data_IF_166423544897
#
_entry.id   IF_166423544897
#
_cell.length_a   1.000
_cell.length_b   1.000
_cell.length_c   1.000
_cell.angle_alpha   90.00
_cell.angle_beta   90.00
_cell.angle_gamma   90.00
#
_symmetry.space_group_name_H-M   'P 1'
#
loop_
_entity.id
_entity.type
_entity.pdbx_description
1 polymer ?
#
# COMPACT_ATOMS: atom_id res chain seq x y z
N UNK A 1 -21.86 21.99 -22.45
CA UNK A 1 -21.39 21.39 -21.23
C UNK A 1 -21.27 20.06 -20.79
N UNK A 2 -22.03 19.04 -21.99
CA UNK A 2 -21.51 17.97 -21.76
C UNK A 2 -19.93 17.40 -22.10
N UNK A 3 -19.47 18.71 -22.93
CA UNK A 3 -17.57 18.22 -22.99
C UNK A 3 -17.31 19.12 -22.10
N UNK A 4 -17.24 19.69 -21.43
CA UNK A 4 -16.65 20.24 -20.19
C UNK A 4 -16.82 19.29 -18.77
N UNK A 5 -17.74 18.16 -18.57
CA UNK A 5 -18.06 17.21 -17.81
C UNK A 5 -17.10 16.27 -18.64
N UNK A 6 -16.79 15.85 -19.42
CA UNK A 6 -16.29 14.64 -19.69
C UNK A 6 -14.59 14.86 -19.89
N UNK A 7 -14.32 16.31 -20.16
CA UNK A 7 -13.07 16.96 -20.03
C UNK A 7 -12.58 16.45 -18.13
N UNK A 8 -13.15 16.90 -17.60
CA UNK A 8 -12.92 17.00 -16.16
C UNK A 8 -13.02 15.67 -15.69
N UNK A 9 -13.68 14.76 -15.83
CA UNK A 9 -13.91 13.49 -15.71
C UNK A 9 -12.45 12.50 -16.10
N UNK A 10 -12.13 12.60 -17.55
CA UNK A 10 -10.87 12.18 -17.69
C UNK A 10 -9.63 12.71 -17.06
N UNK A 11 -9.75 14.05 -16.72
CA UNK A 11 -8.63 14.63 -15.60
C UNK A 11 -8.35 14.12 -14.38
N UNK A 12 -9.32 14.00 -13.90
CA UNK A 12 -9.69 12.98 -12.59
C UNK A 12 -9.47 11.35 -12.77
N UNK A 13 -9.49 10.92 -13.87
CA UNK A 13 -8.86 9.51 -13.95
C UNK A 13 -7.72 9.60 -14.12
N UNK A 14 -7.25 10.28 -15.15
CA UNK A 14 -5.67 10.52 -15.25
C UNK A 14 -4.70 10.67 -13.68
N UNK A 15 -5.58 11.55 -13.03
CA UNK A 15 -4.83 12.12 -11.90
C UNK A 15 -4.97 10.61 -10.50
N UNK A 16 -6.23 10.03 -10.89
CA UNK A 16 -6.41 8.50 -10.22
C UNK A 16 -5.05 7.61 -10.38
N UNK A 17 -5.37 7.04 -11.53
CA UNK A 17 -3.90 6.47 -12.20
C UNK A 17 -2.78 6.61 -12.12
N UNK A 18 -2.25 7.78 -12.03
CA UNK A 18 -0.88 8.42 -11.63
C UNK A 18 -0.78 8.22 -10.54
N UNK A 19 -1.69 8.26 -9.74
CA UNK A 19 -1.58 7.97 -8.18
C UNK A 19 -1.24 6.53 -7.72
N UNK A 20 -2.28 5.65 -8.72
CA UNK A 20 -2.05 4.45 -8.39
C UNK A 20 -0.70 3.45 -8.68
N UNK A 21 -0.50 3.91 -9.99
CA UNK A 21 1.00 3.97 -10.41
C UNK A 21 2.59 4.10 -9.63
N UNK A 22 2.22 5.33 -8.96
CA UNK A 22 3.05 6.01 -7.86
C UNK A 22 3.06 4.85 -6.37
N UNK A 23 2.03 4.41 -5.80
CA UNK A 23 1.74 3.56 -5.27
C UNK A 23 2.53 2.23 -5.47
N UNK A 24 1.91 1.91 -6.85
CA UNK A 24 2.40 0.33 -7.13
C UNK A 24 3.86 0.20 -7.34
N UNK A 25 4.75 1.54 -7.61
CA UNK A 25 6.29 1.38 -8.39
C UNK A 25 6.87 1.19 -6.15
N UNK A 26 6.41 1.58 -5.15
CA UNK A 26 6.96 1.38 -4.09
C UNK A 26 6.46 0.39 -3.66
N UNK A 27 5.28 -0.21 -3.91
CA UNK A 27 4.73 -1.83 -3.21
C UNK A 27 5.63 -2.90 -4.31
N UNK A 28 5.67 -2.40 -5.43
CA UNK A 28 6.33 -3.22 -6.14
C UNK A 28 8.20 -3.62 -5.79
N UNK A 29 8.43 -2.27 -4.81
CA UNK A 29 10.24 -2.47 -4.28
C UNK A 29 10.06 -3.03 -2.81
N UNK A 30 9.08 -2.73 -2.47
CA UNK A 30 9.06 -3.84 -1.26
C UNK A 30 8.75 -4.86 -1.23
N UNK A 31 7.30 -5.62 -1.94
CA UNK A 31 7.62 -6.74 -2.62
C UNK A 31 8.85 -7.25 -3.18
N UNK A 32 9.84 -6.97 -4.02
CA UNK A 32 11.16 -7.57 -4.62
C UNK A 32 11.77 -7.44 -3.13
N UNK A 33 12.01 -6.66 -2.13
CA UNK A 33 12.83 -6.92 -1.12
C UNK A 33 12.27 -7.79 0.21
N UNK A 34 11.16 -8.39 -0.21
CA UNK A 34 10.08 -9.28 1.01
C UNK A 34 10.64 -10.36 0.11
N UNK A 35 10.76 -10.82 -0.74
CA UNK A 35 11.06 -11.98 -1.71
C UNK A 35 12.59 -12.53 -1.64
N UNK A 36 13.02 -11.36 -1.71
CA UNK A 36 14.99 -11.29 -1.76
C UNK A 36 15.64 -10.47 -1.03
N UNK A 37 16.28 -11.05 0.20
CA UNK A 37 16.81 -9.93 1.01
C UNK A 37 18.07 -9.23 0.97
N UNK A 38 19.05 -10.12 -0.53
CA UNK A 38 20.42 -10.25 -0.96
C UNK A 38 20.43 -9.55 -2.18
N UNK A 39 19.58 -9.41 -2.71
CA UNK A 39 19.54 -8.53 -4.28
C UNK A 39 19.65 -7.16 -4.26
N UNK A 40 20.41 -7.02 -4.82
CA UNK A 40 20.50 -5.53 -5.47
C UNK A 40 19.17 -5.04 -6.22
N UNK A 41 18.55 -4.22 -5.58
CA UNK A 41 16.53 -3.95 -6.17
C UNK A 41 17.49 -2.76 -7.26
N UNK A 42 16.70 -2.89 -8.71
CA UNK A 42 17.03 -2.06 -9.15
C UNK A 42 15.92 -0.97 -9.15
N UNK A 43 16.23 0.69 -9.11
CA UNK A 43 15.34 1.58 -8.48
C UNK A 43 15.10 2.66 -9.31
N UNK A 44 15.83 2.00 -10.96
CA UNK A 44 15.97 3.41 -11.84
C UNK A 44 14.77 3.21 -12.63
N UNK A 45 13.45 3.17 -11.82
CA UNK A 45 12.14 3.41 -12.40
C UNK A 45 11.47 4.38 -11.22
N UNK A 46 12.32 4.15 -10.06
CA UNK A 46 11.67 5.35 -9.22
C UNK A 46 12.11 7.00 -9.38
N UNK A 47 11.32 7.50 -9.05
CA UNK A 47 11.40 9.02 -8.80
C UNK A 47 12.45 9.52 -7.02
N UNK A 48 12.62 10.75 -7.25
CA UNK A 48 13.30 11.03 -5.64
C UNK A 48 12.34 10.98 -4.67
N UNK A 49 11.22 11.09 -4.75
CA UNK A 49 10.06 11.30 -3.94
C UNK A 49 9.74 9.60 -3.14
N UNK A 50 9.70 8.94 -4.75
CA UNK A 50 9.08 7.69 -4.06
C UNK A 50 10.74 6.78 -3.34
N UNK A 51 11.82 7.18 -3.49
CA UNK A 51 12.85 7.10 -3.28
C UNK A 51 13.02 7.17 -1.49
N UNK A 52 12.14 8.45 -1.11
CA UNK A 52 12.19 9.36 -0.11
C UNK A 52 11.36 8.15 0.86
N UNK A 53 9.86 7.98 -0.03
CA UNK A 53 8.63 7.69 0.56
C UNK A 53 9.46 5.58 1.28
N UNK A 54 10.08 5.41 0.31
CA UNK A 54 10.71 4.28 0.78
C UNK A 54 11.70 3.81 1.97
N UNK A 55 12.24 5.17 1.62
CA UNK A 55 13.71 4.92 2.60
C UNK A 55 12.93 5.31 4.15
N UNK A 56 11.55 6.15 4.48
CA UNK A 56 11.41 6.24 5.21
C UNK A 56 10.50 4.83 5.87
N UNK A 57 9.65 4.08 4.74
CA UNK A 57 8.84 3.06 5.67
C UNK A 57 9.97 1.88 5.96
N UNK A 58 11.07 2.02 5.46
CA UNK A 58 12.28 0.61 5.54
C UNK A 58 12.80 1.40 7.39
N UNK A 59 12.89 2.91 7.38
CA UNK A 59 13.48 2.90 8.96
C UNK A 59 12.23 2.69 9.76
N UNK A 60 10.46 2.83 9.57
CA UNK A 60 9.65 2.93 10.40
C UNK A 60 9.08 0.79 9.92
N UNK A 61 9.73 0.41 9.21
CA UNK A 61 9.35 -1.13 9.09
C UNK A 61 9.32 -2.25 10.49
N UNK A 62 10.28 -2.21 11.53
CA UNK A 62 10.02 -2.72 12.77
C UNK A 62 8.85 -1.98 13.50
N UNK A 63 8.01 -0.56 13.54
CA UNK A 63 7.31 -0.09 13.93
C UNK A 63 5.85 -0.92 13.41
N UNK A 64 5.73 -0.96 12.31
CA UNK A 64 4.51 -0.88 11.40
C UNK A 64 4.49 -3.15 11.38
N UNK A 65 5.27 -3.46 11.79
CA UNK A 65 5.03 -5.03 11.80
C UNK A 65 5.05 -5.58 13.30
N UNK A 66 4.90 -4.59 14.09
CA UNK A 66 4.90 -4.85 15.89
C UNK A 66 3.23 -4.04 15.74
N UNK A 67 3.07 -3.33 14.92
CA UNK A 67 1.51 -2.99 14.90
C UNK A 67 0.76 -3.78 14.33
N UNK A 68 1.44 -4.26 12.91
CA UNK A 68 0.53 -5.61 12.47
C UNK A 68 0.19 -7.08 13.05
N UNK A 69 1.54 -6.96 13.98
CA UNK A 69 1.44 -8.41 14.78
C UNK A 69 0.34 -8.30 15.52
N UNK A 70 -0.06 -6.90 16.15
CA UNK A 70 -1.03 -6.84 17.11
C UNK A 70 -3.14 -7.24 16.78
N UNK A 71 -2.86 -7.62 15.15
CA UNK A 71 -4.19 -7.30 14.77
C UNK A 71 -4.31 -8.77 13.54
N UNK A 72 -2.54 -9.48 13.33
CA UNK A 72 -3.09 -10.37 12.52
C UNK A 72 -2.02 -11.74 13.76
N UNK A 73 -2.19 -12.71 13.55
CA UNK A 73 -1.08 -13.72 13.91
C UNK A 73 0.34 -13.92 13.67
N UNK A 74 0.79 -14.50 14.42
CA UNK A 74 2.48 -14.57 13.92
C UNK A 74 2.30 -15.41 12.34
N UNK A 75 1.43 -16.81 13.06
CA UNK A 75 1.45 -18.16 11.72
C UNK A 75 1.08 -17.16 10.81
N UNK A 76 -0.09 -16.76 10.31
CA UNK A 76 -1.10 -16.11 9.48
C UNK A 76 0.09 -14.98 9.16
N UNK A 77 0.81 -14.41 9.42
CA UNK A 77 1.50 -13.38 8.90
C UNK A 77 2.88 -14.01 8.46
N UNK A 78 3.37 -15.16 8.57
CA UNK A 78 4.75 -15.68 8.32
C UNK A 78 4.01 -16.38 6.63
N UNK A 79 2.89 -16.89 6.96
CA UNK A 79 1.93 -17.64 5.41
C UNK A 79 1.86 -16.45 4.84
N UNK A 80 1.29 -15.05 4.95
CA UNK A 80 0.90 -14.40 4.30
C UNK A 80 2.07 -14.16 2.99
N UNK A 81 1.23 -13.88 1.41
CA UNK A 81 2.12 -13.59 0.45
C UNK A 81 2.95 -12.12 0.44
N UNK A 82 4.30 -12.31 -0.15
CA UNK A 82 4.97 -11.09 0.07
C UNK A 82 4.28 -9.34 -0.24
N UNK A 83 3.44 -10.22 -1.87
CA UNK A 83 2.93 -9.09 -2.36
C UNK A 83 1.51 -8.27 -1.04
N UNK A 84 0.93 -9.00 -0.78
CA UNK A 84 -0.13 -8.94 0.39
C UNK A 84 0.52 -7.94 1.53
N UNK A 85 2.13 -9.18 1.60
CA UNK A 85 3.25 -7.79 2.93
C UNK A 85 2.89 -6.43 2.57
N UNK A 86 3.66 -6.62 1.11
CA UNK A 86 4.10 -4.98 0.60
C UNK A 86 3.02 -3.86 0.76
N UNK A 87 1.71 -4.47 0.52
CA UNK A 87 0.29 -3.61 0.45
C UNK A 87 -0.12 -3.15 1.74
N UNK A 88 -0.02 -4.11 2.55
CA UNK A 88 0.02 -3.67 4.01
C UNK A 88 1.03 -2.50 4.74
N UNK A 89 2.09 -3.17 4.58
CA UNK A 89 2.70 -2.29 4.90
C UNK A 89 2.85 -0.68 4.19
N UNK A 90 2.64 -0.41 3.26
CA UNK A 90 2.52 0.55 2.47
C UNK A 90 1.25 1.27 3.03
N UNK A 91 0.39 0.49 2.89
CA UNK A 91 -1.53 0.73 3.42
C UNK A 91 -0.82 1.96 4.53
N UNK A 92 -0.49 0.92 5.53
CA UNK A 92 -0.10 1.52 7.37
C UNK A 92 0.56 2.95 7.52
N UNK A 93 1.60 2.68 6.38
CA UNK A 93 2.49 4.26 6.08
C UNK A 93 1.36 5.04 6.02
N UNK A 94 1.02 5.08 5.00
CA UNK A 94 0.39 6.26 3.92
C UNK A 94 -1.38 6.49 5.23
N UNK A 95 -1.53 5.82 5.64
CA UNK A 95 -2.54 5.73 6.54
C UNK A 95 -1.78 7.38 7.76
N UNK A 96 -0.91 7.31 8.11
CA UNK A 96 0.02 7.88 8.86
C UNK A 96 -0.32 9.70 8.14
N UNK A 97 -0.01 9.99 7.57
CA UNK A 97 -0.48 11.03 6.79
C UNK A 97 -1.41 11.43 5.01
N UNK A 98 -2.71 10.80 5.26
CA UNK A 98 -3.74 10.63 4.12
C UNK A 98 -5.20 10.12 5.29
N UNK A 99 -6.32 10.21 4.29
CA UNK A 99 -7.22 10.08 4.70
C UNK A 99 -7.69 8.11 4.95
N UNK A 100 -7.76 7.71 6.09
CA UNK A 100 -7.43 6.25 5.74
C UNK A 100 -8.51 6.01 5.08
N UNK A 101 -9.58 6.44 5.11
CA UNK A 101 -10.79 5.40 4.54
C UNK A 101 -10.61 5.52 2.87
N UNK A 102 -9.67 6.58 2.44
CA UNK A 102 -9.45 6.83 0.87
C UNK A 102 -7.85 5.64 0.51
N UNK A 103 -7.03 5.60 1.49
CA UNK A 103 -5.88 4.71 1.58
C UNK A 103 -6.44 3.30 1.57
N UNK A 104 -7.73 2.77 2.37
CA UNK A 104 -8.12 1.66 2.67
C UNK A 104 -8.77 1.24 1.47
N UNK A 105 -9.33 1.93 0.38
CA UNK A 105 -10.05 1.77 -0.58
C UNK A 105 -8.87 1.57 -2.08
N UNK A 106 -7.70 2.06 -2.02
CA UNK A 106 -6.79 2.66 -2.86
C UNK A 106 -6.11 0.72 -2.82
N UNK A 107 -5.97 0.32 -1.27
CA UNK A 107 -5.19 -0.70 -1.33
C UNK A 107 -6.23 -2.01 -1.56
N UNK A 108 -7.27 -1.79 -1.25
CA UNK A 108 -7.94 -2.40 -1.63
C UNK A 108 -8.35 -3.21 -3.61
N UNK A 109 -8.26 -1.70 -3.83
CA UNK A 109 -8.23 -1.70 -5.44
C UNK A 109 -7.19 -2.35 -6.14
N UNK A 110 -5.82 -2.15 -5.65
CA UNK A 110 -4.84 -2.86 -5.63
C UNK A 110 -4.55 -3.99 -5.23
N UNK A 111 -4.91 -4.70 -4.18
CA UNK A 111 -5.29 -5.77 -4.19
C UNK A 111 -6.06 -6.69 -5.26
N UNK A 112 -7.40 -5.65 -5.57
CA UNK A 112 -8.18 -6.44 -6.48
C UNK A 112 -7.67 -6.97 -7.90
N UNK A 113 -6.82 -5.93 -8.47
CA UNK A 113 -6.17 -6.11 -9.45
C UNK A 113 -4.60 -6.73 -9.83
N UNK A 114 -3.97 -6.93 -8.63
CA UNK A 114 -2.83 -7.76 -8.45
C UNK A 114 -2.90 -9.18 -7.66
N UNK A 115 -3.95 -9.11 -6.76
CA UNK A 115 -3.70 -10.68 -6.04
C UNK A 115 -5.13 -11.40 -6.51
N UNK A 116 -4.64 -12.44 -6.71
CA UNK A 116 -5.95 -13.36 -7.57
C UNK A 116 -7.06 -13.65 -6.30
N UNK A 117 -7.95 -13.92 -6.57
CA UNK A 117 -9.20 -14.49 -5.53
C UNK A 117 -9.58 -13.85 -4.37
N UNK A 118 -9.91 -13.68 -3.08
CA UNK A 118 -10.21 -13.58 -2.07
C UNK A 118 -9.39 -11.94 -1.20
N UNK A 119 -8.08 -11.92 -1.52
CA UNK A 119 -6.94 -11.12 -0.40
C UNK A 119 -7.36 -9.86 -0.46
N UNK A 120 -8.24 -9.32 -1.33
CA UNK A 120 -8.28 -7.87 -0.82
C UNK A 120 -9.53 -7.58 0.38
N UNK A 121 -9.98 -9.20 1.02
CA UNK A 121 -11.18 -9.03 2.02
C UNK A 121 -10.50 -9.25 3.31
N UNK A 122 -8.80 -9.28 3.67
CA UNK A 122 -7.95 -9.49 4.46
C UNK A 122 -7.30 -8.48 4.73
N UNK A 123 -6.95 -7.35 2.95
CA UNK A 123 -5.96 -6.61 3.38
C UNK A 123 -7.04 -5.30 3.99
N UNK A 124 -8.35 -5.42 3.29
CA UNK A 124 -9.35 -4.31 3.90
C UNK A 124 -9.78 -5.23 5.72
N UNK A 125 -10.10 -5.75 6.04
CA UNK A 125 -10.08 -5.93 7.45
C UNK A 125 -9.13 -5.94 8.59
N UNK A 126 -7.53 -5.97 7.90
CA UNK A 126 -6.43 -5.77 8.37
C UNK A 126 -6.51 -3.95 8.71
N UNK A 127 -6.41 -3.04 7.60
CA UNK A 127 -6.38 -1.95 7.83
C UNK A 127 -7.71 -1.03 8.19
N UNK A 128 -8.58 -1.64 8.57
CA UNK A 128 -10.25 -1.15 8.86
C UNK A 128 -10.02 -1.68 10.51
N UNK A 129 -9.08 -2.22 10.89
CA UNK A 129 -8.99 -2.31 12.39
C UNK A 129 -8.23 -1.71 12.71
N UNK A 130 -6.70 -2.06 11.96
CA UNK A 130 -5.47 -1.02 12.55
C UNK A 130 -6.07 1.02 12.70
N UNK A 131 -6.77 1.40 11.20
CA UNK A 131 -7.16 2.70 11.10
C UNK A 131 -8.26 3.27 12.53
N UNK A 132 -9.23 2.21 13.20
CA UNK A 132 -9.67 2.23 14.31
C UNK A 132 -8.83 2.86 15.22
N UNK A 133 -7.75 1.89 15.35
CA UNK A 133 -6.88 1.85 16.54
C UNK A 133 -6.19 3.29 16.51
N UNK A 134 -5.84 3.87 15.21
CA UNK A 134 -5.03 4.97 14.83
C UNK A 134 -5.69 6.44 15.11
N UNK A 135 -7.11 6.29 15.43
CA UNK A 135 -7.60 7.03 15.12
C UNK A 135 -8.64 6.96 16.84
N UNK A 136 -8.12 6.57 17.58
CA UNK A 136 -8.58 6.16 19.16
C UNK A 136 -7.15 7.09 19.82
N UNK A 137 -6.47 7.63 19.52
CA UNK A 137 -5.39 8.51 20.14
C UNK A 137 -5.88 10.15 20.03
#
# INVERSE_FOLDING_TARGET
>A
MENEELFKRKKQLAFTLKKMEERMRVISYLYQKLLNTELKINVDYLNSEEINIIKKIIISLPNIETLLLNFIDEEKWSQTFPLIKAILIYGIFEMQNNETNIVINEMVNITKIYAPGNDYKFVNAVLDNIAKNLIKK
#
